data_IF_625923356621
#
_entry.id   IF_625923356621
#
_cell.length_a   1.000
_cell.length_b   1.000
_cell.length_c   1.000
_cell.angle_alpha   90.00
_cell.angle_beta   90.00
_cell.angle_gamma   90.00
#
_symmetry.space_group_name_H-M   'P 1'
#
loop_
_entity.id
_entity.type
_entity.pdbx_description
1 polymer ?
#
# COMPACT_ATOMS: atom_id res chain seq x y z
N UNK A 1 -18.59 -3.10 6.00
CA UNK A 1 -17.47 -3.48 6.25
C UNK A 1 -16.99 -4.69 7.06
N UNK A 2 -16.61 -5.66 6.45
CA UNK A 2 -15.99 -6.68 6.91
C UNK A 2 -15.29 -6.26 8.49
N UNK A 3 -15.53 -7.12 9.13
CA UNK A 3 -15.22 -7.06 10.57
C UNK A 3 -13.73 -7.40 11.00
N UNK A 4 -13.10 -8.38 10.44
CA UNK A 4 -11.49 -8.11 9.75
C UNK A 4 -11.09 -7.26 9.77
N UNK A 5 -11.01 -6.80 8.44
CA UNK A 5 -10.41 -5.70 7.98
C UNK A 5 -10.44 -3.89 8.67
N UNK A 6 -11.86 -3.98 9.41
CA UNK A 6 -12.22 -3.30 10.49
C UNK A 6 -11.42 -3.14 11.34
N UNK A 7 -11.32 -4.15 12.38
CA UNK A 7 -9.96 -4.49 13.62
C UNK A 7 -8.55 -5.01 13.35
N UNK A 8 -8.18 -4.77 12.10
CA UNK A 8 -6.92 -4.34 11.34
C UNK A 8 -6.66 -3.13 11.04
N UNK A 9 -7.29 -2.10 11.06
CA UNK A 9 -7.14 -0.64 10.96
C UNK A 9 -6.76 0.01 11.85
N UNK A 10 -5.87 0.44 12.07
CA UNK A 10 -5.30 1.43 12.90
C UNK A 10 -6.38 2.89 12.78
N UNK A 11 -7.42 2.84 13.00
CA UNK A 11 -7.66 4.42 12.86
C UNK A 11 -7.12 5.62 13.07
N UNK A 12 -6.40 5.84 14.29
CA UNK A 12 -5.17 6.35 14.47
C UNK A 12 -4.51 6.61 13.40
N UNK A 13 -4.05 5.61 12.67
CA UNK A 13 -2.98 5.55 11.49
C UNK A 13 -3.34 6.48 10.74
N UNK A 14 -4.96 5.74 10.18
CA UNK A 14 -5.75 6.11 9.42
C UNK A 14 -6.24 7.84 9.22
N UNK A 15 -6.44 8.38 10.42
CA UNK A 15 -6.69 10.10 10.62
C UNK A 15 -5.07 10.78 10.24
N UNK A 16 -3.73 9.85 10.43
CA UNK A 16 -2.74 10.60 10.57
C UNK A 16 -2.59 10.51 8.48
N UNK A 17 -3.28 9.42 7.85
CA UNK A 17 -2.67 9.23 6.61
C UNK A 17 -3.45 10.09 5.91
N UNK A 18 -5.13 10.69 6.05
CA UNK A 18 -5.79 11.93 5.77
C UNK A 18 -5.20 13.46 6.09
N UNK A 19 -4.66 13.41 7.29
CA UNK A 19 -4.15 14.66 7.71
C UNK A 19 -2.60 14.87 6.73
N UNK A 20 -2.39 13.66 5.99
CA UNK A 20 -1.13 14.00 5.39
C UNK A 20 0.19 13.79 6.36
N UNK A 21 0.14 13.39 7.13
CA UNK A 21 0.87 13.68 8.61
C UNK A 21 1.60 12.38 8.80
N UNK A 22 0.97 11.02 7.86
CA UNK A 22 1.32 9.74 8.68
C UNK A 22 3.29 9.63 8.47
N UNK A 23 4.07 9.13 9.30
CA UNK A 23 4.83 9.14 9.16
C UNK A 23 5.43 7.56 8.52
N UNK A 24 4.73 6.96 8.91
CA UNK A 24 5.40 5.27 8.40
C UNK A 24 3.90 4.62 7.37
N UNK A 25 3.80 5.35 6.18
CA UNK A 25 2.67 4.61 5.46
C UNK A 25 2.30 3.13 5.14
N UNK A 26 3.47 2.62 5.32
CA UNK A 26 3.34 0.84 5.13
C UNK A 26 3.13 0.27 6.36
N UNK A 27 2.71 1.02 7.36
CA UNK A 27 1.88 0.23 8.31
C UNK A 27 0.86 -0.18 8.21
N UNK A 28 0.28 0.95 7.52
CA UNK A 28 -1.43 1.09 7.33
C UNK A 28 -1.44 0.63 5.87
N UNK A 29 -0.41 0.94 4.59
CA UNK A 29 -1.09 0.79 3.30
C UNK A 29 -0.02 -0.77 3.03
N UNK A 30 -0.38 -1.23 1.76
CA UNK A 30 -0.03 -2.03 1.18
C UNK A 30 -0.15 -3.34 1.73
N UNK A 31 0.39 -4.18 1.53
CA UNK A 31 -0.10 -5.75 1.95
C UNK A 31 0.48 -6.68 3.18
N UNK A 32 -0.50 -6.82 4.20
CA UNK A 32 0.08 -7.65 5.62
C UNK A 32 -0.24 -8.61 5.80
N UNK A 33 -0.13 -9.35 6.92
CA UNK A 33 -0.30 -10.88 6.99
C UNK A 33 -1.12 -10.16 7.95
N UNK A 34 -2.12 -10.76 8.64
CA UNK A 34 -3.41 -10.61 9.76
C UNK A 34 -3.61 -12.15 10.14
N UNK A 35 -3.99 -12.14 11.26
CA UNK A 35 -3.94 -13.56 11.71
C UNK A 35 -3.58 -14.90 10.66
N UNK A 36 -4.02 -15.93 10.39
CA UNK A 36 -3.96 -17.04 9.00
C UNK A 36 -4.19 -16.20 7.81
N UNK A 37 -4.39 -15.22 7.60
CA UNK A 37 -4.58 -14.32 6.54
C UNK A 37 -3.87 -13.27 6.15
N UNK A 38 -4.41 -12.41 4.99
CA UNK A 38 -3.76 -11.35 4.53
C UNK A 38 -4.42 -10.07 4.58
N UNK A 39 -4.23 -8.85 4.80
CA UNK A 39 -5.12 -7.33 4.39
C UNK A 39 -4.15 -7.08 3.34
N UNK A 40 -4.86 -6.23 2.63
CA UNK A 40 -4.11 -5.19 1.47
C UNK A 40 -5.35 -4.17 1.51
N UNK A 41 -4.66 -3.13 1.93
CA UNK A 41 -5.17 -2.13 1.76
C UNK A 41 -4.39 -0.85 1.00
N UNK A 42 -5.21 0.27 0.64
CA UNK A 42 -4.91 1.19 -0.04
C UNK A 42 -5.27 2.82 -0.07
N UNK A 43 -4.45 3.52 -0.50
CA UNK A 43 -4.91 5.14 -0.69
C UNK A 43 -5.02 5.70 -2.25
N UNK A 44 -6.39 5.86 -2.16
CA UNK A 44 -6.58 5.93 -3.96
C UNK A 44 -7.90 7.70 -3.94
N UNK A 45 -7.30 8.93 -3.76
CA UNK A 45 -7.89 9.67 -3.57
C UNK A 45 -9.03 9.59 -4.85
N UNK A 46 -10.07 10.26 -5.14
CA UNK A 46 -10.68 10.91 -6.21
C UNK A 46 -11.22 9.44 -6.83
N UNK A 47 -11.05 8.06 -6.35
CA UNK A 47 -11.30 6.67 -7.68
C UNK A 47 -12.70 6.72 -7.02
N UNK A 48 -13.68 6.43 -8.03
CA UNK A 48 -14.55 5.38 -7.78
C UNK A 48 -15.07 3.90 -7.06
N UNK A 49 -13.62 3.41 -7.06
CA UNK A 49 -13.79 1.86 -7.26
C UNK A 49 -11.89 1.18 -7.67
N UNK A 50 -12.13 0.69 -6.58
CA UNK A 50 -10.55 0.11 -6.62
C UNK A 50 -10.66 -2.00 -6.76
N UNK A 51 -9.99 -2.52 -7.18
CA UNK A 51 -9.73 -4.41 -7.30
C UNK A 51 -8.72 -4.53 -7.72
N UNK A 52 -8.51 -5.64 -6.79
CA UNK A 52 -7.08 -6.13 -6.75
C UNK A 52 -7.31 -7.57 -7.64
N UNK A 53 -5.83 -7.11 -9.03
CA UNK A 53 -5.87 -8.96 -9.64
C UNK A 53 -4.61 -9.45 -9.62
N UNK A 54 -3.97 -10.29 -9.96
CA UNK A 54 -3.12 -11.04 -10.30
C UNK A 54 -2.14 -10.55 -11.61
N UNK A 55 -0.67 -10.22 -11.72
CA UNK A 55 -0.30 -9.69 -12.54
C UNK A 55 -0.61 -10.25 -14.26
N UNK A 56 -0.94 -11.37 -14.16
CA UNK A 56 -1.65 -12.59 -15.47
C UNK A 56 -3.10 -13.36 -15.61
N UNK A 57 -3.75 -12.74 -14.47
CA UNK A 57 -4.96 -13.31 -13.97
C UNK A 57 -6.12 -12.63 -14.47
N UNK A 58 -7.48 -12.94 -14.80
CA UNK A 58 -8.18 -12.51 -15.33
C UNK A 58 -9.34 -12.20 -14.25
N UNK A 59 -9.10 -12.53 -13.40
CA UNK A 59 -10.17 -12.80 -12.24
C UNK A 59 -9.35 -11.34 -10.74
N UNK A 60 -10.59 -10.53 -11.01
CA UNK A 60 -10.64 -9.55 -9.91
C UNK A 60 -11.01 -9.67 -8.87
N UNK A 61 -10.71 -8.68 -7.48
CA UNK A 61 -11.33 -8.76 -6.26
C UNK A 61 -11.33 -7.25 -5.87
N UNK A 62 -13.20 -7.43 -5.84
CA UNK A 62 -13.35 -5.68 -5.10
C UNK A 62 -12.98 -5.63 -4.04
N UNK A 63 -12.36 -4.12 -3.65
CA UNK A 63 -11.91 -3.86 -2.55
C UNK A 63 -12.89 -3.16 -1.66
N UNK A 64 -13.00 -3.42 -0.33
CA UNK A 64 -14.15 -2.41 -0.33
C UNK A 64 -13.77 -0.96 0.40
N UNK A 65 -14.66 -0.07 -0.21
CA UNK A 65 -14.63 1.20 0.12
C UNK A 65 -14.39 1.54 1.67
N UNK A 66 -13.54 1.79 2.52
CA UNK A 66 -13.85 2.07 4.01
C UNK A 66 -13.98 3.36 4.02
N UNK A 67 -13.81 4.50 3.24
CA UNK A 67 -14.13 5.68 3.08
C UNK A 67 -14.25 6.40 1.84
N UNK A 68 -14.68 7.43 2.46
CA UNK A 68 -15.56 8.41 0.64
C UNK A 68 -13.62 9.17 0.57
N UNK A 69 -13.18 9.68 1.52
CA UNK A 69 -11.89 10.04 1.43
C UNK A 69 -10.37 9.24 0.66
N UNK A 70 -11.21 8.09 -0.04
CA UNK A 70 -10.66 6.77 -1.31
C UNK A 70 -9.91 6.05 -0.67
N UNK A 71 -9.67 6.01 0.97
CA UNK A 71 -9.51 4.39 1.48
C UNK A 71 -9.97 3.72 1.36
N UNK A 72 -9.51 2.15 0.75
CA UNK A 72 -10.04 0.63 0.51
C UNK A 72 -8.97 -0.13 0.80
N UNK A 73 -9.77 -1.05 1.25
CA UNK A 73 -9.46 -2.50 1.90
C UNK A 73 -9.86 -3.99 1.23
N UNK A 74 -9.05 -5.14 1.58
CA UNK A 74 -9.83 -6.22 1.42
C UNK A 74 -8.84 -7.21 2.23
N UNK A 75 -9.62 -8.02 3.20
CA UNK A 75 -9.27 -9.16 3.92
C UNK A 75 -9.47 -10.46 2.58
N UNK A 76 -8.33 -11.42 3.26
CA UNK A 76 -8.18 -12.80 2.38
C UNK A 76 -8.02 -13.85 3.40
N UNK A 77 -8.83 -14.66 3.57
CA UNK A 77 -8.55 -16.02 4.86
C UNK A 77 -7.57 -16.60 4.98
N UNK A 78 -6.78 -16.79 3.26
CA UNK A 78 -5.96 -17.42 3.30
C UNK A 78 -4.92 -16.21 2.63
N UNK A 79 -3.72 -16.63 2.89
CA UNK A 79 -1.90 -15.93 2.26
C UNK A 79 -2.55 -16.32 0.51
N UNK A 80 -2.86 -15.29 -0.07
CA UNK A 80 -3.42 -14.91 -1.12
C UNK A 80 -2.15 -14.31 -2.24
N UNK A 81 -1.76 -13.68 -2.03
CA UNK A 81 -0.44 -13.13 -2.58
C UNK A 81 0.72 -12.94 -2.57
N UNK A 82 1.71 -13.06 -2.50
CA UNK A 82 3.08 -12.85 -2.03
C UNK A 82 3.81 -11.46 -2.45
N UNK A 83 4.75 -10.78 -1.77
CA UNK A 83 5.13 -9.63 -2.00
C UNK A 83 4.23 -8.41 -3.04
N UNK A 84 4.71 -8.32 -4.06
CA UNK A 84 4.32 -6.92 -5.02
C UNK A 84 3.47 -8.18 -6.08
N UNK A 85 3.05 -9.24 -6.10
CA UNK A 85 2.60 -10.08 -6.95
C UNK A 85 1.09 -9.52 -6.95
N UNK A 86 0.80 -8.64 -7.22
CA UNK A 86 -0.84 -8.34 -7.61
C UNK A 86 -1.03 -6.94 -8.01
N UNK A 87 -1.72 -6.08 -8.46
CA UNK A 87 -1.82 -5.16 -8.98
C UNK A 87 -3.24 -4.35 -9.01
N UNK A 88 -3.13 -2.99 -8.51
CA UNK A 88 -4.78 -2.21 -8.06
C UNK A 88 -4.59 -2.00 -9.52
N UNK A 89 -6.49 -2.09 -9.94
CA UNK A 89 -7.28 -1.55 -11.41
C UNK A 89 -8.24 -0.70 -9.88
N UNK A 90 -7.60 0.71 -10.71
CA UNK A 90 -8.56 1.93 -9.91
C UNK A 90 -9.67 2.50 -11.00
N UNK A 91 -10.63 2.81 -10.74
CA UNK A 91 -11.38 3.03 -11.45
C UNK A 91 -12.16 4.23 -11.35
N UNK A 92 -12.19 5.95 -11.89
CA UNK A 92 -12.51 6.78 -11.97
C UNK A 92 -13.59 7.08 -12.25
N UNK A 93 -14.37 8.42 -11.77
CA UNK A 93 -15.73 9.15 -12.34
C UNK A 93 -15.86 9.35 -13.87
N UNK A 94 -14.96 9.75 -14.33
CA UNK A 94 -14.91 10.30 -15.65
C UNK A 94 -14.89 8.38 -16.23
N UNK A 95 -14.91 7.48 -15.56
CA UNK A 95 -14.29 5.98 -16.74
C UNK A 95 -12.91 5.52 -16.99
N UNK A 96 -12.63 6.60 -16.40
CA UNK A 96 -10.83 5.95 -16.62
C UNK A 96 -10.48 5.02 -15.94
N UNK A 97 -9.93 3.88 -16.46
CA UNK A 97 -9.16 3.13 -15.36
C UNK A 97 -7.90 2.40 -15.31
N UNK A 98 -7.40 2.90 -14.34
CA UNK A 98 -5.80 2.56 -13.95
C UNK A 98 -5.20 1.65 -13.66
N UNK A 99 -3.85 0.45 -14.06
CA UNK A 99 -3.70 -0.36 -13.51
C UNK A 99 -2.41 -0.30 -12.93
N UNK A 100 -2.00 -0.26 -11.68
CA UNK A 100 -0.79 0.49 -10.98
C UNK A 100 -0.32 -0.98 -10.37
N UNK A 101 0.68 -0.85 -9.96
CA UNK A 101 1.53 -2.09 -8.97
C UNK A 101 1.39 -1.07 -7.52
N UNK A 102 1.32 -1.47 -6.31
CA UNK A 102 1.62 -0.94 -5.17
C UNK A 102 2.65 -0.62 -4.79
N UNK A 103 2.60 0.92 -4.94
CA UNK A 103 3.99 1.26 -4.21
C UNK A 103 4.85 0.93 -2.92
N UNK A 104 3.66 0.63 -1.87
CA UNK A 104 3.76 0.31 -0.51
C UNK A 104 4.63 -1.48 -0.34
N UNK A 105 4.20 -1.94 -1.63
CA UNK A 105 4.66 -3.91 -1.66
C UNK A 105 6.13 -3.68 -1.77
N UNK A 106 7.32 -2.64 -2.06
CA UNK A 106 7.90 -2.75 -2.51
C UNK A 106 9.02 -2.74 -0.89
N UNK A 107 10.44 -3.25 -0.81
CA UNK A 107 11.17 -3.14 -0.32
C UNK A 107 11.39 -1.24 0.00
N UNK A 108 12.76 -0.88 0.92
CA UNK A 108 13.49 -0.04 1.01
C UNK A 108 14.14 -0.45 0.23
N UNK A 109 15.02 0.45 -0.89
CA UNK A 109 16.16 0.83 -1.32
C UNK A 109 17.22 0.90 -0.70
N UNK A 110 17.01 2.19 0.22
CA UNK A 110 17.93 2.54 1.18
C UNK A 110 18.67 1.69 2.74
N UNK A 111 19.62 1.19 2.58
CA UNK A 111 20.00 0.10 3.59
C UNK A 111 20.54 0.36 4.85
N UNK A 112 20.26 0.19 6.00
CA UNK A 112 20.82 0.24 7.28
C UNK A 112 22.28 0.74 6.98
N UNK A 113 23.25 0.25 6.36
CA UNK A 113 24.39 0.37 5.97
C UNK A 113 24.56 1.66 5.41
N UNK A 114 23.81 1.86 4.15
CA UNK A 114 23.64 3.46 3.85
C UNK A 114 23.29 4.61 5.05
N UNK A 115 22.14 3.95 5.57
CA UNK A 115 22.15 4.80 6.75
C UNK A 115 22.98 5.53 7.85
N UNK A 116 23.63 4.50 8.12
CA UNK A 116 25.11 4.22 9.53
C UNK A 116 25.82 5.35 8.35
N UNK A 117 26.13 5.20 6.93
CA UNK A 117 27.55 5.90 6.80
C UNK A 117 26.98 7.44 6.26
N UNK A 118 25.60 7.54 6.37
CA UNK A 118 25.25 9.44 5.94
C UNK A 118 25.16 9.66 7.13
N UNK A 119 24.40 9.20 8.34
CA UNK A 119 24.84 9.67 10.00
C UNK A 119 26.24 9.98 10.25
N UNK A 120 27.33 8.92 9.85
CA UNK A 120 28.64 9.44 9.72
C UNK A 120 29.25 10.52 9.26
N UNK A 121 28.33 10.88 8.07
CA UNK A 121 28.53 12.06 7.10
C UNK A 121 30.17 11.18 6.33
N UNK A 122 29.86 10.02 6.31
CA UNK A 122 31.40 9.49 5.51
C UNK A 122 30.62 8.47 4.08
N UNK A 123 29.54 8.90 3.93
CA UNK A 123 28.80 8.01 2.65
C UNK A 123 28.96 9.24 1.73
N UNK A 124 30.28 9.21 0.69
CA UNK A 124 30.62 10.20 0.03
C UNK A 124 29.99 10.44 -1.65
N UNK A 125 29.73 9.10 -1.85
CA UNK A 125 28.22 8.31 -2.82
C UNK A 125 27.03 8.40 -2.60
N UNK A 126 26.45 9.14 -1.11
CA UNK A 126 25.00 9.27 -1.02
C UNK A 126 24.05 9.71 -1.80
N UNK A 127 24.82 10.84 -3.33
CA UNK A 127 23.90 11.18 -4.18
C UNK A 127 23.65 9.59 -5.30
N UNK A 128 24.02 8.64 -5.05
CA UNK A 128 23.70 7.44 -5.81
C UNK A 128 22.58 6.53 -5.34
N UNK A 129 21.91 7.37 -3.54
CA UNK A 129 21.16 6.58 -3.37
C UNK A 129 20.27 7.74 -2.64
N UNK A 130 20.34 9.10 -2.56
CA UNK A 130 19.48 10.20 -1.88
C UNK A 130 18.98 10.64 -3.58
N UNK A 131 17.76 11.59 -3.61
CA UNK A 131 17.06 11.65 -4.90
C UNK A 131 16.02 10.53 -5.66
N UNK A 132 16.21 10.92 -6.72
CA UNK A 132 15.58 10.19 -7.58
C UNK A 132 16.40 9.28 -9.05
N UNK A 133 15.99 7.92 -8.14
CA UNK A 133 16.80 6.69 -9.28
C UNK A 133 15.94 5.92 -10.33
#
# INVERSE_FOLDING_TARGET
MNEKLNNWINWILYDELIDGKINAPKHLLGIHDYGNGQVITCYKPHSASVSIKAPSGKTSFPMEKVSEEGFYGIYFPNKKFKGNKYRFVTEYYDGTTVVSADCYSFEGLFTDYDAYLFAEGKNYDIYNKMGAH
#
